data_IF_372147543270
#
_entry.id   IF_372147543270
#
_cell.length_a   1.000
_cell.length_b   1.000
_cell.length_c   1.000
_cell.angle_alpha   90.00
_cell.angle_beta   90.00
_cell.angle_gamma   90.00
#
_symmetry.space_group_name_H-M   'P 1'
#
loop_
_entity.id
_entity.type
_entity.pdbx_description
1 polymer ?
#
# COMPACT_ATOMS: atom_id res chain seq x y z
N UNK A 1 4.81 -32.08 -19.28
CA UNK A 1 3.49 -32.85 -19.09
C UNK A 1 2.53 -33.57 -18.39
N UNK A 2 2.64 -32.81 -16.87
CA UNK A 2 2.11 -32.63 -15.87
C UNK A 2 0.71 -31.55 -16.08
N UNK A 3 1.05 -30.22 -16.25
CA UNK A 3 0.28 -29.26 -16.34
C UNK A 3 -1.24 -29.23 -17.63
N UNK A 4 -0.19 -30.06 -18.84
CA UNK A 4 -1.34 -30.51 -19.92
C UNK A 4 -2.04 -31.19 -19.46
N UNK A 5 -1.92 -32.43 -18.74
CA UNK A 5 -2.75 -33.33 -18.07
C UNK A 5 -3.77 -33.09 -17.32
N UNK A 6 -3.59 -32.07 -16.36
CA UNK A 6 -4.10 -31.37 -15.62
C UNK A 6 -5.59 -30.28 -16.83
N UNK A 7 -4.76 -29.74 -17.43
CA UNK A 7 -5.94 -29.03 -18.20
C UNK A 7 -6.83 -29.61 -19.20
N UNK A 8 -5.87 -30.85 -20.08
CA UNK A 8 -7.05 -31.68 -20.15
C UNK A 8 -8.08 -32.48 -19.18
N UNK A 9 -7.65 -32.79 -18.25
CA UNK A 9 -8.87 -33.36 -17.32
C UNK A 9 -10.07 -32.02 -16.56
N UNK A 10 -9.12 -31.03 -16.25
CA UNK A 10 -10.26 -29.80 -16.61
C UNK A 10 -11.18 -29.53 -17.94
N UNK A 11 -10.55 -29.40 -19.04
CA UNK A 11 -11.40 -29.47 -20.34
C UNK A 11 -12.84 -30.90 -20.57
N UNK A 12 -11.95 -31.76 -19.47
CA UNK A 12 -12.91 -32.97 -19.72
C UNK A 12 -14.14 -33.03 -19.13
N UNK A 13 -14.47 -31.55 -18.32
CA UNK A 13 -15.75 -31.51 -17.28
C UNK A 13 -16.59 -30.60 -17.83
N UNK A 14 -16.40 -30.45 -19.25
CA UNK A 14 -16.93 -28.91 -20.21
C UNK A 14 -17.87 -30.16 -21.33
N UNK A 15 -19.34 -30.51 -20.22
CA UNK A 15 -20.19 -31.47 -20.80
C UNK A 15 -21.25 -30.05 -21.12
N UNK A 16 -22.43 -30.03 -22.39
CA UNK A 16 -22.90 -28.86 -22.51
C UNK A 16 -24.53 -29.83 -21.81
N UNK A 17 -24.81 -29.12 -20.37
CA UNK A 17 -26.33 -29.31 -20.06
C UNK A 17 -26.65 -27.84 -20.37
N UNK A 18 -28.19 -28.73 -20.76
CA UNK A 18 -29.30 -27.10 -21.32
C UNK A 18 -29.36 -25.92 -20.26
N UNK A 19 -30.00 -25.31 -20.65
CA UNK A 19 -30.01 -23.72 -19.77
C UNK A 19 -30.44 -23.79 -18.20
N UNK A 20 -29.90 -23.62 -17.07
CA UNK A 20 -30.63 -23.48 -15.92
C UNK A 20 -30.64 -24.78 -15.42
N UNK A 21 -29.99 -25.76 -15.44
CA UNK A 21 -29.98 -27.03 -14.50
C UNK A 21 -29.15 -26.90 -13.74
N UNK A 22 -28.14 -25.76 -13.49
CA UNK A 22 -27.81 -25.83 -11.72
C UNK A 22 -27.82 -25.31 -10.41
N UNK A 23 -27.56 -25.30 -9.47
CA UNK A 23 -28.72 -24.66 -8.29
C UNK A 23 -27.59 -23.78 -7.69
N UNK A 24 -28.40 -22.80 -6.90
CA UNK A 24 -27.87 -21.71 -6.24
C UNK A 24 -27.31 -20.76 -7.43
N UNK A 25 -28.41 -19.92 -7.62
CA UNK A 25 -28.25 -18.96 -8.82
C UNK A 25 -27.38 -17.76 -7.66
N UNK A 26 -27.83 -17.60 -6.69
CA UNK A 26 -27.11 -16.34 -5.69
C UNK A 26 -25.55 -16.10 -6.21
N UNK A 27 -24.60 -17.70 -6.88
CA UNK A 27 -23.51 -17.63 -7.57
C UNK A 27 -23.31 -16.54 -8.52
N UNK A 28 -24.28 -16.56 -9.06
CA UNK A 28 -24.30 -15.57 -10.48
C UNK A 28 -24.29 -14.13 -9.87
N UNK A 29 -25.07 -13.62 -9.03
CA UNK A 29 -25.01 -12.40 -8.40
C UNK A 29 -23.76 -11.68 -8.81
N UNK A 30 -23.63 -11.10 -9.53
CA UNK A 30 -22.46 -10.34 -9.33
C UNK A 30 -22.37 -9.41 -8.16
N UNK A 31 -20.96 -9.34 -7.67
CA UNK A 31 -20.32 -8.37 -5.99
C UNK A 31 -19.43 -7.54 -6.45
N UNK A 32 -19.83 -6.11 -6.03
CA UNK A 32 -19.58 -5.02 -5.93
C UNK A 32 -20.15 -4.15 -6.58
N UNK A 33 -20.62 -2.53 -6.21
CA UNK A 33 -21.57 -2.04 -7.01
C UNK A 33 -20.34 -0.77 -8.04
N UNK A 34 -19.38 -0.86 -7.92
CA UNK A 34 -18.56 -0.30 -9.36
C UNK A 34 -18.73 -1.38 -10.04
N UNK A 35 -18.47 -2.91 -9.95
CA UNK A 35 -18.62 -3.70 -11.16
C UNK A 35 -20.16 -3.52 -12.02
N UNK A 36 -21.18 -3.86 -11.07
CA UNK A 36 -22.16 -3.96 -11.41
C UNK A 36 -22.86 -2.70 -12.28
N UNK A 37 -22.00 -1.66 -11.62
CA UNK A 37 -22.37 -0.47 -12.68
C UNK A 37 -21.23 -0.60 -14.38
N UNK A 38 -20.57 -1.19 -14.22
CA UNK A 38 -19.56 -1.60 -15.57
C UNK A 38 -20.26 -2.89 -16.46
N UNK A 39 -21.52 -3.35 -16.14
CA UNK A 39 -21.87 -4.25 -17.11
C UNK A 39 -22.24 -5.66 -16.15
N UNK A 40 -21.19 -5.56 -15.02
CA UNK A 40 -20.60 -6.91 -14.88
C UNK A 40 -19.14 -7.21 -15.54
N UNK A 41 -18.27 -6.35 -15.98
CA UNK A 41 -17.44 -6.25 -17.04
C UNK A 41 -15.68 -6.36 -15.91
N UNK A 42 -15.81 -7.32 -15.33
CA UNK A 42 -14.93 -6.63 -13.97
C UNK A 42 -13.08 -7.53 -13.86
N UNK A 43 -13.26 -8.99 -14.97
CA UNK A 43 -11.71 -9.84 -14.70
C UNK A 43 -10.62 -9.14 -14.66
N UNK A 44 -10.58 -8.26 -16.03
CA UNK A 44 -9.16 -7.30 -15.99
C UNK A 44 -9.25 -6.35 -14.71
N UNK A 45 -10.38 -5.75 -14.82
CA UNK A 45 -10.41 -4.31 -13.71
C UNK A 45 -10.28 -4.74 -12.10
N UNK A 46 -10.51 -6.24 -11.58
CA UNK A 46 -10.74 -6.36 -10.70
C UNK A 46 -9.41 -6.27 -9.73
N UNK A 47 -9.89 -5.14 -9.17
CA UNK A 47 -8.34 -4.61 -7.95
C UNK A 47 -8.53 -4.07 -6.75
N UNK A 48 -9.65 -4.24 -6.51
CA UNK A 48 -10.47 -4.28 -5.05
C UNK A 48 -10.93 -5.40 -4.35
N UNK A 49 -11.94 -5.28 -2.85
CA UNK A 49 -12.24 -6.59 -2.70
C UNK A 49 -12.89 -7.64 -3.18
N UNK A 50 -13.86 -6.94 -4.38
CA UNK A 50 -14.46 -7.62 -5.25
C UNK A 50 -14.25 -8.53 -6.50
N UNK A 51 -12.78 -8.11 -6.23
CA UNK A 51 -11.78 -9.58 -6.51
C UNK A 51 -11.85 -10.43 -6.28
N UNK A 52 -11.92 -10.94 -5.27
CA UNK A 52 -12.23 -12.25 -4.65
C UNK A 52 -13.44 -13.10 -5.54
N UNK A 53 -14.12 -12.32 -6.01
CA UNK A 53 -15.30 -12.66 -6.93
C UNK A 53 -15.33 -12.78 -7.75
N UNK A 54 -14.59 -11.66 -9.08
CA UNK A 54 -14.35 -11.62 -10.17
C UNK A 54 -13.48 -12.49 -10.69
N UNK A 55 -12.38 -11.84 -9.75
CA UNK A 55 -10.85 -12.86 -10.25
C UNK A 55 -9.54 -12.71 -9.25
N UNK A 56 -9.73 -13.60 -8.24
CA UNK A 56 -9.14 -13.99 -6.92
C UNK A 56 -7.61 -13.45 -7.66
N UNK A 57 -7.06 -13.25 -9.03
CA UNK A 57 -5.56 -12.77 -8.71
C UNK A 57 -5.72 -11.46 -9.13
N UNK A 58 -6.51 -11.07 -8.86
CA UNK A 58 -6.45 -9.51 -8.89
C UNK A 58 -6.33 -8.96 -7.06
N UNK A 59 -6.72 -9.52 -6.45
CA UNK A 59 -5.92 -9.18 -5.20
C UNK A 59 -4.73 -9.33 -4.83
N UNK A 60 -3.54 -9.85 -5.76
CA UNK A 60 -2.41 -9.58 -6.27
C UNK A 60 -2.44 -7.87 -6.19
N UNK A 61 -3.04 -6.91 -6.86
CA UNK A 61 -2.43 -5.59 -7.06
C UNK A 61 -3.07 -4.64 -5.88
N UNK A 62 -3.88 -5.52 -4.49
CA UNK A 62 -4.67 -4.66 -3.49
C UNK A 62 -3.60 -4.50 -2.61
N UNK A 63 -2.58 -2.81 -2.25
CA UNK A 63 -2.03 -2.68 -1.53
C UNK A 63 -2.51 -2.00 -0.48
N UNK A 64 -3.59 -1.76 -0.35
CA UNK A 64 -4.44 -0.83 1.05
C UNK A 64 -5.50 -1.61 1.51
N UNK A 65 -5.94 -1.79 2.75
CA UNK A 65 -6.96 -2.28 3.10
C UNK A 65 -8.07 -1.54 2.67
N UNK A 66 -8.77 -2.44 2.06
CA UNK A 66 -10.14 -2.73 1.50
C UNK A 66 -11.37 -3.00 2.17
N UNK A 67 -12.49 -2.04 2.31
CA UNK A 67 -14.00 -2.86 3.24
C UNK A 67 -14.97 -2.75 2.30
N UNK A 68 -15.81 -3.33 2.25
CA UNK A 68 -17.26 -2.73 1.45
C UNK A 68 -18.24 -3.49 2.04
N UNK A 69 -18.87 -2.11 2.28
CA UNK A 69 -20.30 -2.68 2.46
C UNK A 69 -21.13 -1.85 1.14
N UNK A 70 -22.65 -3.11 0.69
CA UNK A 70 -23.18 -2.88 -0.43
C UNK A 70 -24.74 -3.61 -0.06
N UNK A 71 -25.19 -2.68 -0.36
CA UNK A 71 -26.77 -2.89 -0.44
C UNK A 71 -27.37 -3.11 -2.02
N UNK A 72 -28.45 -4.48 -2.03
CA UNK A 72 -28.81 -4.06 -3.34
C UNK A 72 -30.58 -4.77 -3.01
N UNK A 73 -31.29 -3.75 -3.54
CA UNK A 73 -32.78 -3.95 -3.90
C UNK A 73 -32.89 -4.72 -5.24
N UNK A 74 -32.95 -5.36 -5.49
CA UNK A 74 -33.83 -6.51 -6.60
C UNK A 74 -35.46 -5.88 -6.77
N UNK A 75 -36.09 -5.84 -7.89
CA UNK A 75 -37.63 -6.30 -7.84
C UNK A 75 -38.08 -7.96 -7.32
N UNK A 76 -39.14 -7.51 -6.93
CA UNK A 76 -39.95 -8.18 -6.35
C UNK A 76 -39.55 -8.30 -4.62
N UNK A 77 -38.83 -7.50 -4.13
CA UNK A 77 -38.86 -7.43 -2.68
C UNK A 77 -37.55 -8.17 -2.66
N UNK A 78 -36.39 -8.58 -3.02
CA UNK A 78 -35.23 -9.53 -2.79
C UNK A 78 -34.50 -8.23 -2.52
N UNK A 79 -33.52 -8.61 -1.42
CA UNK A 79 -32.47 -7.83 -0.88
C UNK A 79 -31.05 -8.77 -0.76
N UNK A 80 -30.23 -8.18 -0.98
CA UNK A 80 -29.11 -8.51 -0.97
C UNK A 80 -28.22 -7.60 -0.03
N UNK A 81 -27.92 -7.78 0.94
CA UNK A 81 -26.40 -7.49 1.73
C UNK A 81 -25.12 -8.05 1.38
N UNK A 82 -24.21 -7.21 1.40
CA UNK A 82 -23.17 -7.60 1.06
C UNK A 82 -21.71 -6.79 1.91
N UNK A 83 -20.70 -7.77 2.40
CA UNK A 83 -19.77 -7.31 3.43
C UNK A 83 -18.26 -8.12 2.58
N UNK A 84 -17.59 -7.26 2.27
CA UNK A 84 -15.95 -7.22 1.73
C UNK A 84 -15.14 -6.92 2.40
N UNK A 85 -13.82 -7.39 2.28
CA UNK A 85 -12.70 -7.00 3.15
C UNK A 85 -11.72 -7.58 2.38
N UNK A 86 -10.52 -6.75 2.09
CA UNK A 86 -9.09 -7.13 1.81
C UNK A 86 -8.11 -6.60 2.75
N UNK A 87 -7.33 -7.10 2.85
CA UNK A 87 -5.90 -7.24 3.68
C UNK A 87 -4.65 -7.38 2.90
N UNK A 88 -4.05 -6.53 2.41
CA UNK A 88 -2.67 -6.41 1.96
C UNK A 88 -1.51 -7.00 2.92
N UNK A 89 -0.59 -7.87 1.98
CA UNK A 89 0.14 -8.73 3.02
C UNK A 89 1.45 -8.83 2.27
N UNK A 90 2.68 -9.19 2.42
CA UNK A 90 4.20 -8.74 1.99
C UNK A 90 4.43 -8.64 0.05
N UNK A 91 2.93 -10.28 -0.06
CA UNK A 91 3.31 -10.66 -1.55
C UNK A 91 2.52 -10.60 -2.40
N UNK A 92 1.12 -10.14 -1.67
CA UNK A 92 -0.68 -10.22 -2.12
C UNK A 92 -1.31 -9.73 -1.42
N UNK A 93 -2.74 -10.27 -1.04
CA UNK A 93 -3.68 -9.96 -0.13
C UNK A 93 -4.66 -10.84 -0.26
N UNK A 94 -5.26 -11.06 1.32
CA UNK A 94 -6.37 -12.23 1.91
C UNK A 94 -7.70 -11.09 1.54
N UNK A 95 -8.28 -11.72 1.61
CA UNK A 95 -9.69 -11.29 0.99
C UNK A 95 -11.51 -12.30 1.93
N UNK A 96 -11.61 -11.12 2.62
CA UNK A 96 -13.00 -11.76 2.71
C UNK A 96 -14.14 -11.24 2.60
N UNK A 97 -15.30 -12.43 1.98
CA UNK A 97 -16.48 -12.14 1.75
C UNK A 97 -17.69 -12.80 2.16
N UNK A 98 -18.80 -12.12 2.83
CA UNK A 98 -20.03 -12.53 2.97
C UNK A 98 -20.89 -11.72 2.16
N UNK A 99 -22.10 -12.69 1.60
CA UNK A 99 -23.35 -12.35 0.65
C UNK A 99 -24.86 -12.58 1.50
N UNK A 100 -25.37 -12.43 1.65
CA UNK A 100 -27.02 -12.73 1.84
C UNK A 100 -27.61 -12.52 1.67
N UNK A 101 -28.81 -13.15 1.22
CA UNK A 101 -29.74 -12.86 0.47
C UNK A 101 -31.25 -13.10 0.80
N UNK A 102 -31.82 -12.53 0.76
CA UNK A 102 -33.40 -12.82 1.55
C UNK A 102 -34.61 -12.50 0.66
N UNK A 103 -36.01 -13.23 0.84
CA UNK A 103 -36.90 -13.01 0.22
C UNK A 103 -37.95 -13.60 0.85
N UNK A 104 -38.37 -12.56 1.43
CA UNK A 104 -39.48 -12.01 2.69
C UNK A 104 -40.96 -12.22 2.14
N UNK A 105 -41.63 -12.93 2.85
CA UNK A 105 -43.43 -12.23 2.62
C UNK A 105 -43.77 -13.44 0.54
N UNK A 106 -43.05 -14.54 0.83
CA UNK A 106 -43.67 -14.82 -0.72
C UNK A 106 -44.86 -15.67 -0.38
N UNK A 107 -46.00 -15.38 -1.19
CA UNK A 107 -47.36 -15.86 -1.22
C UNK A 107 -47.21 -17.68 -1.59
N UNK A 108 -47.88 -18.40 -0.70
CA UNK A 108 -48.13 -19.88 -0.95
C UNK A 108 -49.71 -20.22 -1.44
N UNK A 109 -50.05 -20.80 -2.36
CA UNK A 109 -51.46 -21.29 -2.83
C UNK A 109 -51.73 -22.33 -2.68
N UNK A 110 -52.58 -22.84 -2.25
CA UNK A 110 -52.57 -25.04 -2.57
C UNK A 110 -53.15 -25.04 -3.64
N UNK A 111 -52.96 -26.14 -3.63
CA UNK A 111 -54.03 -26.42 -4.91
C UNK A 111 -55.31 -26.36 -4.76
N UNK A 112 -56.05 -26.25 -4.08
CA UNK A 112 -57.51 -25.63 -4.03
C UNK A 112 -57.56 -24.42 -4.03
N UNK A 113 -56.40 -23.50 -4.91
CA UNK A 113 -56.36 -21.82 -5.14
C UNK A 113 -57.12 -21.25 -3.83
N UNK A 114 -57.05 -21.64 -2.48
CA UNK A 114 -56.85 -20.86 -1.13
C UNK A 114 -55.41 -20.31 -0.69
N UNK A 115 -55.48 -19.39 -0.05
CA UNK A 115 -54.29 -18.58 0.19
C UNK A 115 -53.71 -19.23 1.51
N UNK A 116 -52.58 -19.87 1.30
CA UNK A 116 -51.93 -20.23 2.73
C UNK A 116 -51.10 -19.00 3.58
N UNK A 117 -50.52 -19.53 4.15
CA UNK A 117 -49.37 -18.97 5.42
C UNK A 117 -48.61 -18.63 4.01
N UNK A 118 -47.78 -17.10 3.91
CA UNK A 118 -46.61 -16.25 3.69
C UNK A 118 -45.35 -17.12 4.08
N UNK A 119 -43.97 -17.60 3.31
CA UNK A 119 -42.89 -17.88 3.52
C UNK A 119 -41.83 -17.22 3.35
N UNK A 120 -40.38 -17.37 3.90
CA UNK A 120 -39.69 -16.57 3.39
C UNK A 120 -38.50 -17.37 2.85
N UNK A 121 -37.48 -17.26 1.99
CA UNK A 121 -36.36 -18.03 1.69
C UNK A 121 -34.92 -16.85 2.21
N UNK A 122 -34.09 -17.62 2.58
CA UNK A 122 -32.42 -16.98 2.06
C UNK A 122 -31.67 -17.63 1.85
N UNK A 123 -30.18 -16.94 1.56
CA UNK A 123 -29.28 -17.24 0.95
C UNK A 123 -28.04 -17.06 1.76
N UNK A 124 -27.17 -17.96 2.06
CA UNK A 124 -25.60 -16.94 2.28
C UNK A 124 -24.09 -17.24 1.65
N UNK A 125 -23.60 -16.55 1.22
CA UNK A 125 -21.85 -17.35 0.68
C UNK A 125 -20.90 -16.69 1.69
N UNK A 126 -20.50 -17.74 2.17
CA UNK A 126 -19.03 -17.15 2.44
C UNK A 126 -17.80 -17.34 1.76
N UNK A 127 -16.77 -16.63 1.68
CA UNK A 127 -16.01 -16.70 0.47
C UNK A 127 -14.51 -16.13 1.25
N UNK A 128 -13.35 -16.83 1.41
CA UNK A 128 -12.10 -16.58 1.70
C UNK A 128 -11.30 -16.76 0.35
N UNK A 129 -10.29 -15.79 0.29
CA UNK A 129 -9.50 -15.63 -0.86
C UNK A 129 -8.03 -15.56 -0.56
N UNK A 130 -6.93 -15.82 -1.87
CA UNK A 130 -5.72 -14.99 -1.66
C UNK A 130 -5.33 -15.04 -2.89
N UNK A 131 -4.97 -13.62 -3.19
CA UNK A 131 -3.98 -13.37 -4.35
C UNK A 131 -2.76 -12.75 -4.63
N UNK A 132 -1.66 -13.50 -5.31
CA UNK A 132 -0.20 -13.32 -4.71
C UNK A 132 0.44 -12.66 -6.59
N UNK A 133 1.46 -10.99 -6.40
CA UNK A 133 1.98 -10.67 -7.37
C UNK A 133 3.53 -11.24 -7.79
N UNK A 134 3.29 -12.53 -8.16
CA UNK A 134 5.46 -13.69 -7.91
C UNK A 134 6.14 -12.79 -8.96
N UNK A 135 5.58 -11.69 -9.81
CA UNK A 135 6.30 -11.23 -10.95
C UNK A 135 6.13 -10.03 -11.34
N UNK A 136 6.65 -9.06 -11.22
CA UNK A 136 6.70 -8.39 -11.94
C UNK A 136 4.78 -7.49 -13.09
N UNK A 137 4.75 -8.56 -13.70
CA UNK A 137 3.47 -8.87 -14.78
C UNK A 137 2.51 -10.03 -14.36
N UNK A 138 2.72 -11.00 -13.68
CA UNK A 138 1.61 -12.09 -13.63
C UNK A 138 1.22 -12.46 -12.01
N UNK A 139 0.35 -12.53 -12.12
CA UNK A 139 -0.58 -12.44 -10.77
C UNK A 139 -1.51 -14.27 -10.73
N UNK A 140 -1.60 -14.37 -9.55
CA UNK A 140 -2.57 -15.50 -9.33
C UNK A 140 -3.04 -15.36 -8.21
N UNK A 141 -4.51 -16.06 -8.18
CA UNK A 141 -5.26 -16.50 -7.05
C UNK A 141 -6.02 -17.67 -6.52
N UNK A 142 -6.52 -17.65 -5.91
CA UNK A 142 -7.80 -18.73 -4.93
C UNK A 142 -8.15 -18.32 -4.25
N UNK A 143 -9.81 -18.92 -4.31
CA UNK A 143 -10.77 -18.23 -3.50
C UNK A 143 -11.41 -19.18 -2.94
N UNK A 144 -12.13 -19.90 -1.94
CA UNK A 144 -13.33 -21.11 -1.42
C UNK A 144 -14.41 -20.64 -1.10
N UNK A 145 -15.31 -20.94 -1.66
CA UNK A 145 -16.62 -20.43 -1.07
C UNK A 145 -17.60 -21.65 -0.41
N UNK A 146 -17.99 -21.43 0.79
CA UNK A 146 -19.07 -22.37 1.41
C UNK A 146 -20.12 -21.77 1.48
N UNK A 147 -21.58 -22.01 0.91
CA UNK A 147 -22.76 -21.82 0.52
C UNK A 147 -23.79 -22.38 1.42
N UNK A 148 -25.19 -21.60 1.74
CA UNK A 148 -26.29 -22.61 2.12
C UNK A 148 -27.23 -21.40 1.91
N UNK A 149 -28.44 -22.83 1.82
CA UNK A 149 -29.74 -21.90 1.26
C UNK A 149 -30.88 -22.94 1.60
N UNK A 150 -31.81 -21.40 2.24
CA UNK A 150 -33.00 -21.88 2.96
C UNK A 150 -34.07 -21.88 2.10
N UNK A 151 -34.81 -23.42 1.74
CA UNK A 151 -35.61 -23.05 0.70
C UNK A 151 -37.08 -23.28 1.89
N UNK A 152 -38.00 -22.81 1.03
CA UNK A 152 -39.73 -23.27 2.05
C UNK A 152 -39.67 -24.51 2.81
N UNK A 153 -39.26 -25.74 1.28
CA UNK A 153 -39.35 -27.41 2.07
C UNK A 153 -38.18 -28.08 2.00
N UNK A 154 -37.29 -27.09 1.57
CA UNK A 154 -36.21 -27.82 1.34
C UNK A 154 -34.83 -26.80 1.46
N UNK A 155 -33.39 -27.45 2.28
CA UNK A 155 -32.16 -27.05 2.37
C UNK A 155 -31.12 -27.48 1.22
N UNK A 156 -29.77 -26.60 1.05
CA UNK A 156 -29.40 -26.70 0.03
C UNK A 156 -27.81 -26.35 0.98
N UNK A 157 -26.72 -26.85 0.52
CA UNK A 157 -25.31 -26.83 1.22
C UNK A 157 -24.47 -27.09 0.12
N UNK A 158 -23.01 -26.49 0.00
CA UNK A 158 -21.87 -26.63 -0.76
C UNK A 158 -21.05 -25.99 -0.95
N UNK A 159 -19.83 -26.04 -1.25
CA UNK A 159 -18.38 -25.30 -1.56
C UNK A 159 -18.06 -25.60 -2.77
N UNK A 160 -17.48 -24.48 -3.06
CA UNK A 160 -16.81 -24.04 -4.46
C UNK A 160 -15.17 -23.74 -4.41
N UNK A 161 -14.40 -23.73 -5.50
CA UNK A 161 -13.07 -23.23 -5.53
C UNK A 161 -13.40 -21.84 -7.00
N UNK A 162 -12.40 -20.93 -6.76
CA UNK A 162 -11.91 -20.10 -7.41
C UNK A 162 -10.81 -19.86 -7.83
N UNK A 163 -10.44 -20.23 -9.35
CA UNK A 163 -9.10 -19.96 -9.69
C UNK A 163 -9.07 -18.85 -10.50
N UNK A 164 -8.02 -17.79 -10.37
CA UNK A 164 -7.62 -16.65 -11.25
C UNK A 164 -6.27 -16.57 -11.74
N UNK A 165 -5.85 -16.00 -12.76
CA UNK A 165 -4.84 -16.01 -13.07
C UNK A 165 -4.99 -14.52 -13.46
N UNK A 166 -3.97 -13.35 -13.64
CA UNK A 166 -3.79 -12.30 -14.43
C UNK A 166 -2.12 -11.55 -15.15
N UNK A 167 -2.46 -11.42 -15.65
CA UNK A 167 -1.41 -10.94 -16.86
C UNK A 167 -1.39 -9.49 -17.11
N UNK A 168 -0.42 -8.56 -17.06
CA UNK A 168 -0.07 -7.32 -17.42
C UNK A 168 0.79 -7.13 -19.28
N UNK A 169 0.63 -7.74 -19.99
CA UNK A 169 0.89 -7.67 -21.26
C UNK A 169 1.77 -6.54 -21.65
N UNK A 170 1.10 -5.45 -21.31
CA UNK A 170 1.37 -3.89 -21.78
C UNK A 170 1.14 -3.29 -20.77
N UNK A 171 1.76 -2.01 -20.38
CA UNK A 171 1.26 -0.79 -19.63
C UNK A 171 -0.20 -0.20 -20.03
N UNK A 172 -1.43 -0.01 -19.00
CA UNK A 172 -2.60 0.41 -19.17
C UNK A 172 -3.39 -0.96 -19.25
N UNK A 173 -2.70 -2.45 -20.58
CA UNK A 173 -3.65 -3.47 -20.89
C UNK A 173 -3.53 -4.77 -19.69
N UNK A 174 -4.60 -4.96 -19.38
CA UNK A 174 -5.12 -6.06 -18.30
C UNK A 174 -5.88 -7.04 -18.63
N UNK A 175 -5.09 -8.11 -18.47
CA UNK A 175 -6.18 -9.47 -19.19
C UNK A 175 -5.95 -10.50 -18.05
N UNK A 176 -7.29 -11.34 -17.79
CA UNK A 176 -7.30 -12.44 -16.80
C UNK A 176 -7.88 -13.14 -17.45
N UNK A 177 -7.68 -14.40 -16.83
CA UNK A 177 -8.50 -16.00 -16.68
C UNK A 177 -8.97 -16.36 -15.57
N UNK A 178 -10.26 -16.72 -15.23
CA UNK A 178 -10.79 -16.94 -13.70
C UNK A 178 -11.45 -18.91 -14.72
N UNK A 179 -11.56 -19.55 -13.41
CA UNK A 179 -12.48 -20.58 -12.95
C UNK A 179 -13.18 -20.27 -12.06
N UNK A 180 -14.56 -20.26 -12.16
CA UNK A 180 -15.55 -19.88 -10.97
C UNK A 180 -16.37 -21.37 -10.10
N UNK A 181 -16.79 -21.51 -9.27
CA UNK A 181 -17.47 -22.05 -8.58
C UNK A 181 -17.59 -23.31 -8.83
N UNK A 182 -15.92 -23.85 -9.32
CA UNK A 182 -15.69 -25.31 -9.39
C UNK A 182 -15.57 -26.04 -8.05
N UNK A 183 -17.24 -26.65 -8.13
CA UNK A 183 -17.07 -27.47 -6.44
C UNK A 183 -19.04 -28.13 -6.42
N UNK A 184 -19.40 -28.51 -5.38
CA UNK A 184 -20.66 -29.37 -5.71
C UNK A 184 -21.33 -28.93 -4.26
N UNK A 185 -22.89 -29.16 -4.47
CA UNK A 185 -23.80 -28.71 -3.57
C UNK A 185 -24.68 -30.15 -2.99
N UNK A 186 -25.22 -29.88 -2.47
CA UNK A 186 -26.54 -31.48 -1.91
C UNK A 186 -27.52 -30.37 -1.43
N UNK A 187 -28.52 -31.41 -2.21
CA UNK A 187 -29.74 -30.36 -2.07
C UNK A 187 -30.42 -31.91 -1.65
N UNK A 188 -31.20 -31.92 -0.32
CA UNK A 188 -31.78 -32.95 0.55
C UNK A 188 -30.79 -34.14 0.30
N UNK A 189 -31.14 -35.24 -0.35
CA UNK A 189 -29.83 -36.29 -0.35
C UNK A 189 -29.42 -36.64 -1.88
N UNK A 190 -29.61 -35.55 -3.01
CA UNK A 190 -28.95 -35.40 -4.11
C UNK A 190 -28.02 -34.41 -4.62
N UNK A 191 -26.87 -35.11 -5.52
CA UNK A 191 -25.85 -33.83 -5.59
C UNK A 191 -26.65 -33.21 -6.98
N UNK A 192 -25.97 -31.84 -7.03
CA UNK A 192 -26.60 -31.38 -7.76
C UNK A 192 -24.98 -30.45 -8.23
N UNK A 193 -25.57 -29.51 -9.35
CA UNK A 193 -24.08 -29.08 -10.14
C UNK A 193 -24.08 -27.62 -9.92
N UNK A 194 -23.49 -26.88 -10.04
CA UNK A 194 -22.82 -25.30 -9.37
C UNK A 194 -23.28 -24.42 -11.03
N UNK A 195 -23.20 -23.43 -10.85
CA UNK A 195 -23.19 -22.69 -12.11
C UNK A 195 -21.71 -21.96 -12.52
N UNK A 196 -20.83 -23.14 -12.50
CA UNK A 196 -19.63 -23.28 -13.13
C UNK A 196 -19.07 -22.25 -14.42
N UNK A 197 -18.43 -21.83 -14.42
CA UNK A 197 -17.71 -20.82 -15.42
C UNK A 197 -16.14 -21.20 -15.66
N UNK A 198 -15.94 -20.47 -17.02
CA UNK A 198 -14.60 -20.24 -17.21
C UNK A 198 -14.97 -19.01 -17.93
N UNK A 199 -13.99 -18.28 -17.65
CA UNK A 199 -13.94 -16.85 -18.43
C UNK A 199 -12.88 -16.05 -18.82
N UNK A 200 -12.90 -15.18 -19.47
CA UNK A 200 -11.44 -14.22 -19.75
C UNK A 200 -11.85 -13.42 -20.20
N UNK A 201 -11.13 -12.21 -19.30
CA UNK A 201 -11.40 -10.24 -19.42
C UNK A 201 -10.05 -9.75 -20.09
N UNK A 202 -10.19 -8.98 -20.67
CA UNK A 202 -9.54 -7.62 -21.01
C UNK A 202 -9.98 -6.53 -20.10
N UNK A 203 -8.94 -5.78 -19.89
CA UNK A 203 -9.24 -3.65 -19.24
C UNK A 203 -8.04 -2.90 -19.68
N UNK A 204 -8.30 -2.24 -20.15
CA UNK A 204 -7.45 -1.09 -20.80
C UNK A 204 -7.64 0.35 -20.00
N UNK A 205 -6.88 0.45 -19.34
CA UNK A 205 -6.83 2.00 -18.80
C UNK A 205 -5.56 3.00 -19.11
N UNK A 206 -6.12 3.94 -19.16
CA UNK A 206 -5.44 4.98 -19.70
C UNK A 206 -5.43 6.55 -19.09
N UNK A 207 -5.16 6.84 -18.44
CA UNK A 207 -5.13 8.36 -17.66
C UNK A 207 -6.53 8.23 -16.91
N UNK A 208 -7.51 9.01 -17.34
CA UNK A 208 -9.31 8.82 -16.38
C UNK A 208 -10.33 7.99 -16.87
N UNK A 209 -9.80 7.23 -18.09
CA UNK A 209 -10.69 6.19 -18.51
C UNK A 209 -10.39 5.04 -18.71
N UNK A 210 -11.52 3.90 -18.32
CA UNK A 210 -10.82 2.33 -18.37
C UNK A 210 -12.03 2.09 -19.69
N UNK A 211 -11.54 0.77 -20.28
CA UNK A 211 -12.70 0.11 -20.83
C UNK A 211 -12.27 -1.31 -19.98
N UNK A 212 -13.52 -1.98 -20.62
CA UNK A 212 -13.54 -3.85 -20.13
C UNK A 212 -14.19 -4.26 -21.09
N UNK A 213 -13.95 -5.71 -21.23
CA UNK A 213 -14.46 -6.16 -22.12
C UNK A 213 -14.46 -7.95 -21.27
N UNK A 214 -15.25 -9.24 -21.32
CA UNK A 214 -15.04 -9.99 -20.77
C UNK A 214 -16.16 -10.81 -21.67
N UNK A 215 -15.62 -12.44 -21.70
CA UNK A 215 -16.27 -13.30 -22.49
C UNK A 215 -16.64 -14.42 -21.43
N UNK A 216 -17.49 -14.45 -21.02
CA UNK A 216 -17.86 -16.09 -20.48
C UNK A 216 -18.38 -17.06 -21.15
N UNK A 217 -17.98 -18.08 -20.64
CA UNK A 217 -18.09 -19.70 -20.44
C UNK A 217 -19.15 -20.39 -19.45
N UNK A 218 -20.24 -19.91 -18.96
CA UNK A 218 -20.82 -20.89 -18.06
C UNK A 218 -21.20 -22.62 -18.55
N UNK A 219 -21.05 -23.63 -18.24
CA UNK A 219 -21.37 -24.72 -18.38
C UNK A 219 -23.02 -25.18 -18.15
N UNK A 220 -24.05 -24.06 -17.80
CA UNK A 220 -24.87 -24.78 -17.72
C UNK A 220 -26.09 -23.57 -18.36
N UNK A 221 -25.82 -22.41 -18.88
CA UNK A 221 -26.11 -21.54 -19.37
C UNK A 221 -25.20 -20.62 -20.87
N UNK A 222 -26.32 -20.42 -22.16
CA UNK A 222 -25.12 -19.38 -22.80
C UNK A 222 -24.19 -18.73 -22.71
N UNK A 223 -23.08 -19.03 -23.84
CA UNK A 223 -22.19 -17.84 -23.67
C UNK A 223 -22.38 -16.40 -23.91
N UNK A 224 -21.89 -15.63 -23.37
CA UNK A 224 -21.87 -14.42 -23.27
C UNK A 224 -20.89 -13.42 -23.17
N UNK A 225 -20.91 -12.27 -23.51
CA UNK A 225 -20.36 -11.17 -23.49
C UNK A 225 -20.55 -10.35 -22.49
N UNK A 226 -19.69 -9.38 -21.40
CA UNK A 226 -19.79 -7.62 -20.94
C UNK A 226 -18.71 -6.88 -21.27
N UNK A 227 -19.39 -5.70 -21.57
CA UNK A 227 -18.13 -4.78 -21.43
C UNK A 227 -18.65 -3.81 -20.92
N UNK A 228 -17.57 -2.97 -20.45
CA UNK A 228 -17.97 -1.50 -18.97
C UNK A 228 -17.11 -0.79 -19.64
N UNK A 229 -17.49 0.45 -19.47
CA UNK A 229 -16.34 1.90 -19.44
C UNK A 229 -16.53 2.62 -17.85
N UNK A 230 -15.58 3.03 -18.10
CA UNK A 230 -15.75 4.27 -16.39
C UNK A 230 -14.29 5.21 -17.09
N UNK A 231 -15.16 6.39 -16.96
CA UNK A 231 -14.41 7.78 -16.94
C UNK A 231 -14.62 8.51 -15.61
N UNK A 232 -13.35 9.03 -15.50
CA UNK A 232 -13.10 10.00 -13.94
C UNK A 232 -12.52 10.96 -14.37
N UNK A 233 -13.83 12.09 -14.25
CA UNK A 233 -13.72 13.60 -14.80
C UNK A 233 -12.67 14.22 -14.05
N UNK A 234 -13.39 13.80 -12.88
CA UNK A 234 -11.89 14.41 -11.24
C UNK A 234 -12.22 13.24 -10.68
N UNK A 235 -11.24 13.53 -10.12
CA UNK A 235 -10.59 12.03 -8.57
C UNK A 235 -11.39 12.07 -8.13
N UNK A 236 -13.03 13.01 -7.54
CA UNK A 236 -13.71 12.75 -6.69
C UNK A 236 -14.80 12.09 -7.15
N UNK A 237 -14.71 12.22 -8.63
CA UNK A 237 -16.39 11.29 -9.60
C UNK A 237 -15.70 10.28 -10.33
N UNK A 238 -16.43 9.10 -10.58
CA UNK A 238 -16.20 8.81 -11.73
C UNK A 238 -17.74 8.12 -12.23
N UNK A 239 -18.21 8.28 -13.39
CA UNK A 239 -18.81 7.95 -13.99
C UNK A 239 -18.65 6.61 -14.66
N UNK A 240 -19.29 6.08 -14.89
CA UNK A 240 -20.31 4.52 -15.87
C UNK A 240 -20.93 3.63 -16.08
N UNK A 241 -20.97 2.80 -17.63
CA UNK A 241 -22.09 2.65 -18.08
C UNK A 241 -21.11 1.03 -18.62
N UNK A 242 -22.25 0.47 -18.66
CA UNK A 242 -21.72 -1.01 -19.26
C UNK A 242 -23.30 -2.28 -20.18
N UNK A 243 -22.21 -2.94 -20.51
CA UNK A 243 -23.71 -3.90 -21.03
C UNK A 243 -23.08 -5.15 -21.04
N UNK A 244 -24.58 -6.39 -20.78
CA UNK A 244 -24.29 -7.84 -20.69
C UNK A 244 -25.23 -8.28 -21.48
N UNK A 245 -24.82 -9.31 -22.36
CA UNK A 245 -25.71 -9.74 -23.29
C UNK A 245 -26.19 -11.53 -22.64
N UNK A 246 -26.05 -11.71 -21.16
CA UNK A 246 -26.11 -12.83 -20.70
C UNK A 246 -25.53 -12.22 -19.56
N UNK A 247 -26.17 -13.45 -17.94
CA UNK A 247 -27.42 -14.61 -18.24
C UNK A 247 -28.40 -14.09 -18.52
N UNK A 248 -28.95 -12.91 -17.89
CA UNK A 248 -30.40 -12.20 -18.94
C UNK A 248 -30.91 -12.27 -20.13
N UNK A 249 -31.80 -13.00 -20.01
CA UNK A 249 -32.81 -13.56 -20.92
C UNK A 249 -33.16 -11.79 -21.73
N UNK A 250 -32.36 -11.56 -22.75
CA UNK A 250 -32.75 -10.37 -23.29
C UNK A 250 -33.82 -10.29 -24.55
N UNK A 251 -34.09 -11.89 -24.92
CA UNK A 251 -34.92 -11.76 -25.80
C UNK A 251 -36.97 -12.28 -25.04
N UNK A 252 -36.81 -12.30 -23.67
CA UNK A 252 -38.04 -11.59 -22.85
C UNK A 252 -38.10 -10.28 -22.53
N UNK A 253 -37.05 -10.05 -22.20
CA UNK A 253 -37.06 -8.66 -21.10
C UNK A 253 -36.37 -7.16 -22.12
N UNK A 254 -36.11 -7.63 -23.07
CA UNK A 254 -35.68 -6.80 -24.34
C UNK A 254 -34.27 -6.34 -24.23
N UNK A 255 -33.60 -5.58 -25.45
CA UNK A 255 -31.89 -5.21 -25.11
C UNK A 255 -31.33 -4.67 -24.44
N UNK A 256 -32.48 -3.51 -23.31
CA UNK A 256 -32.51 -2.58 -22.34
C UNK A 256 -31.84 -3.34 -21.58
N UNK A 257 -32.63 -4.56 -20.81
CA UNK A 257 -32.26 -5.25 -19.57
C UNK A 257 -30.85 -5.68 -19.22
N UNK A 258 -30.07 -5.44 -20.87
CA UNK A 258 -28.71 -5.84 -20.63
C UNK A 258 -27.71 -4.38 -19.83
N UNK A 259 -28.77 -3.39 -20.10
CA UNK A 259 -28.05 -2.18 -19.94
C UNK A 259 -27.55 -2.17 -18.01
N UNK A 260 -26.50 -1.76 -17.96
CA UNK A 260 -26.16 -0.67 -16.47
C UNK A 260 -25.57 0.41 -16.47
N UNK A 261 -25.90 1.38 -14.85
CA UNK A 261 -25.05 2.29 -15.17
C UNK A 261 -24.87 2.25 -13.47
N UNK A 262 -23.94 3.84 -13.87
CA UNK A 262 -23.89 4.29 -12.31
C UNK A 262 -22.61 5.20 -11.78
N UNK A 263 -22.79 5.88 -10.92
CA UNK A 263 -21.27 6.68 -10.63
C UNK A 263 -20.58 6.36 -9.39
N UNK A 264 -19.54 6.99 -8.89
CA UNK A 264 -19.06 6.77 -7.62
C UNK A 264 -17.89 8.42 -7.34
N UNK A 265 -18.43 8.11 -5.86
CA UNK A 265 -18.24 9.73 -5.33
C UNK A 265 -16.18 9.52 -4.40
N UNK A 266 -16.02 9.41 -4.61
CA UNK A 266 -14.21 9.52 -3.72
C UNK A 266 -14.34 10.47 -2.29
N UNK A 267 -14.63 10.55 -1.27
CA UNK A 267 -14.37 11.36 -0.42
C UNK A 267 -13.22 11.02 0.36
N UNK A 268 -11.78 11.17 0.09
CA UNK A 268 -10.72 10.84 0.92
C UNK A 268 -10.73 9.28 1.12
N UNK A 269 -10.80 8.95 2.48
CA UNK A 269 -10.85 7.16 2.53
C UNK A 269 -12.18 6.59 2.28
N UNK A 270 -13.08 7.39 1.89
CA UNK A 270 -14.88 7.14 1.86
C UNK A 270 -14.65 6.78 0.63
N UNK A 271 -15.58 6.33 -0.11
CA UNK A 271 -16.02 6.02 -1.53
C UNK A 271 -17.31 5.64 -1.66
N UNK A 272 -18.52 6.52 -1.68
CA UNK A 272 -19.85 5.91 -2.43
C UNK A 272 -20.00 5.62 -3.50
N UNK A 273 -20.69 4.50 -3.71
CA UNK A 273 -20.93 3.73 -5.05
C UNK A 273 -22.28 4.12 -5.57
N UNK A 274 -22.95 3.83 -6.57
CA UNK A 274 -24.35 3.71 -6.70
C UNK A 274 -24.51 3.02 -8.37
N UNK A 275 -25.27 1.95 -8.76
CA UNK A 275 -25.88 1.10 -9.79
C UNK A 275 -27.07 0.69 -9.97
N UNK A 276 -27.80 1.16 -11.06
CA UNK A 276 -28.57 0.89 -11.68
C UNK A 276 -28.54 0.21 -12.92
N UNK A 277 -29.68 -0.90 -12.82
CA UNK A 277 -29.69 -2.28 -13.95
C UNK A 277 -31.12 -2.09 -14.13
N UNK A 278 -31.60 -1.80 -15.52
CA UNK A 278 -32.93 -2.16 -15.84
C UNK A 278 -33.40 -3.92 -16.16
N UNK A 279 -34.25 -4.38 -15.89
CA UNK A 279 -34.60 -5.69 -16.10
C UNK A 279 -36.06 -5.51 -16.94
N UNK A 280 -36.15 -4.91 -17.71
CA UNK A 280 -37.18 -4.92 -18.55
C UNK A 280 -38.71 -5.01 -17.48
N UNK A 281 -39.76 -5.97 -18.02
CA UNK A 281 -41.02 -5.92 -17.62
C UNK A 281 -40.70 -6.10 -15.82
N UNK A 282 -39.91 -6.71 -15.63
CA UNK A 282 -39.56 -6.95 -13.66
C UNK A 282 -39.03 -5.53 -13.02
N UNK A 283 -38.90 -4.42 -13.80
CA UNK A 283 -38.79 -3.36 -13.07
C UNK A 283 -37.34 -2.82 -13.22
N UNK A 284 -36.60 -2.16 -11.98
CA UNK A 284 -35.18 -1.86 -11.98
C UNK A 284 -34.26 -2.40 -10.45
N UNK A 285 -33.73 -2.97 -10.87
CA UNK A 285 -32.42 -3.27 -9.63
C UNK A 285 -31.23 -2.29 -9.16
N UNK A 286 -31.45 -1.87 -7.97
CA UNK A 286 -30.75 -0.60 -7.49
C UNK A 286 -29.54 -0.93 -6.51
N UNK A 287 -28.42 -0.87 -6.54
CA UNK A 287 -27.01 -0.94 -5.48
C UNK A 287 -26.71 -0.11 -5.04
N UNK A 288 -26.60 0.53 -3.50
CA UNK A 288 -25.40 1.64 -3.31
C UNK A 288 -24.76 0.57 -2.45
N UNK A 289 -23.62 0.90 -2.16
CA UNK A 289 -22.30 0.42 -1.85
C UNK A 289 -21.58 1.67 -0.98
N UNK A 290 -20.55 1.86 0.23
CA UNK A 290 -19.42 2.55 1.18
C UNK A 290 -18.54 1.50 0.84
N UNK A 291 -17.38 2.08 0.13
CA UNK A 291 -16.02 1.68 0.55
C UNK A 291 -15.12 1.90 0.84
N UNK A 292 -14.30 1.85 1.92
CA UNK A 292 -13.39 1.98 2.76
C UNK A 292 -12.01 1.74 1.76
N UNK A 293 -11.34 2.90 2.04
CA UNK A 293 -9.57 2.46 1.99
C UNK A 293 -8.64 2.89 2.35
N UNK A 294 -7.38 2.25 2.89
CA UNK A 294 -7.24 2.77 4.15
C UNK A 294 -6.10 2.25 3.61
N UNK A 295 -4.76 3.39 4.00
CA UNK A 295 -3.32 2.93 3.46
C UNK A 295 -2.92 1.91 4.45
N UNK A 296 -2.11 1.06 3.94
CA UNK A 296 -1.78 -0.02 4.15
C UNK A 296 -0.24 0.68 6.23
N UNK A 297 -0.36 0.71 6.48
CA UNK A 297 0.47 0.86 8.09
C UNK A 297 2.19 1.02 7.60
N UNK A 298 2.65 0.79 7.24
CA UNK A 298 3.97 0.50 6.82
C UNK A 298 4.70 0.07 5.81
N UNK A 299 4.21 0.99 4.24
CA UNK A 299 4.55 0.97 3.06
C UNK A 299 5.39 2.60 2.42
N UNK A 300 5.82 2.82 3.06
CA UNK A 300 6.54 4.25 3.37
C UNK A 300 8.29 4.09 2.27
N UNK A 301 8.51 4.86 1.68
CA UNK A 301 10.21 4.22 1.27
C UNK A 301 10.72 5.91 1.18
N UNK A 302 11.97 5.45 1.68
CA UNK A 302 12.87 7.22 1.62
C UNK A 302 13.94 6.84 0.72
N UNK A 303 13.80 7.51 -0.29
CA UNK A 303 15.36 7.61 -0.97
C UNK A 303 16.51 8.69 -0.16
N UNK A 304 17.35 8.31 0.03
CA UNK A 304 18.49 9.33 0.71
C UNK A 304 19.30 8.98 -0.47
N UNK A 305 20.06 10.77 -0.54
CA UNK A 305 20.92 11.02 -1.22
C UNK A 305 22.07 12.08 -0.55
N UNK A 306 23.12 11.51 -0.44
CA UNK A 306 24.33 12.58 0.27
C UNK A 306 25.10 13.13 -0.76
N UNK A 307 25.44 14.44 -0.90
CA UNK A 307 25.87 15.22 -1.96
C UNK A 307 26.89 16.40 -1.47
N UNK A 308 27.29 16.78 -2.16
CA UNK A 308 28.97 18.30 -1.44
C UNK A 308 27.69 19.48 -1.53
N UNK A 309 27.85 20.02 -0.55
CA UNK A 309 27.33 21.14 -0.61
C UNK A 309 27.40 22.22 -1.80
N UNK A 310 28.73 21.98 -2.40
CA UNK A 310 28.95 22.73 -3.59
C UNK A 310 29.15 21.59 -4.51
N UNK A 311 28.25 22.05 -5.50
CA UNK A 311 28.07 21.47 -6.78
C UNK A 311 27.49 20.13 -6.99
N UNK A 312 26.51 19.45 -5.96
CA UNK A 312 25.62 18.24 -6.14
C UNK A 312 26.39 17.05 -6.14
N UNK A 313 27.41 16.88 -6.23
CA UNK A 313 28.53 15.87 -6.47
C UNK A 313 27.98 14.79 -5.04
N UNK A 314 27.79 13.48 -6.20
CA UNK A 314 27.38 12.26 -4.85
C UNK A 314 28.38 12.18 -3.80
N UNK A 315 28.49 11.76 -2.79
CA UNK A 315 29.09 11.28 -1.60
C UNK A 315 28.85 10.33 -0.95
N UNK A 316 29.40 9.29 -0.78
CA UNK A 316 29.34 7.97 0.10
C UNK A 316 29.50 8.18 1.55
N UNK A 317 28.46 8.11 2.06
CA UNK A 317 28.39 8.63 3.68
C UNK A 317 27.78 7.62 4.62
N UNK A 318 28.21 7.83 6.09
CA UNK A 318 27.52 6.82 6.95
C UNK A 318 26.57 7.78 7.71
N UNK A 319 25.31 6.72 7.85
CA UNK A 319 24.02 6.85 7.55
C UNK A 319 23.78 6.19 9.44
N UNK A 320 23.03 7.06 10.13
CA UNK A 320 22.59 6.36 11.42
C UNK A 320 21.17 6.93 11.40
N UNK A 321 19.91 6.01 11.68
CA UNK A 321 19.18 6.45 12.12
C UNK A 321 18.10 6.14 13.20
N UNK A 322 17.28 6.72 13.48
CA UNK A 322 16.19 7.20 14.46
C UNK A 322 14.85 7.00 14.67
N UNK A 323 13.87 7.24 15.41
CA UNK A 323 12.39 6.91 15.49
C UNK A 323 11.72 5.60 14.47
N UNK A 324 11.31 5.96 13.27
CA UNK A 324 9.86 5.08 12.66
C UNK A 324 11.01 3.95 11.83
N UNK A 325 12.55 3.91 12.49
CA UNK A 325 13.63 3.08 11.56
C UNK A 325 14.78 3.05 12.77
N UNK A 326 15.43 2.11 12.97
CA UNK A 326 16.84 2.67 13.98
C UNK A 326 17.90 1.37 13.20
N UNK A 327 18.89 1.63 12.50
CA UNK A 327 20.12 1.23 12.12
C UNK A 327 21.01 1.80 11.40
N UNK A 328 21.70 1.49 11.06
CA UNK A 328 23.13 1.96 10.62
C UNK A 328 23.12 1.28 8.96
N UNK A 329 23.53 2.63 8.01
CA UNK A 329 23.73 2.12 6.71
C UNK A 329 24.99 3.10 6.11
N UNK A 330 25.26 2.50 4.90
CA UNK A 330 26.32 3.70 4.11
C UNK A 330 25.71 3.96 2.83
N UNK A 331 25.67 5.16 2.27
CA UNK A 331 25.27 5.35 1.12
C UNK A 331 26.18 4.53 -0.43
N UNK A 332 25.86 4.33 -1.29
CA UNK A 332 26.56 4.08 -2.37
C UNK A 332 27.19 4.82 -3.51
N UNK A 333 28.25 4.14 -3.93
CA UNK A 333 28.89 5.28 -4.58
C UNK A 333 28.11 6.04 -5.51
N UNK A 334 26.90 5.91 -5.65
CA UNK A 334 26.43 7.14 -6.33
C UNK A 334 25.64 8.06 -4.91
N UNK A 335 26.39 8.19 -3.69
CA UNK A 335 25.43 8.69 -2.88
C UNK A 335 23.96 8.37 -2.34
N UNK A 336 23.85 7.15 -2.56
CA UNK A 336 22.46 6.83 -2.65
C UNK A 336 22.25 5.78 -1.91
N UNK A 337 21.13 5.59 -0.76
CA UNK A 337 20.44 4.60 0.19
C UNK A 337 18.72 4.68 -0.20
N UNK A 338 18.50 3.49 0.09
CA UNK A 338 17.16 3.27 -0.38
C UNK A 338 16.38 2.52 1.34
N UNK A 339 15.75 2.96 1.73
CA UNK A 339 14.95 1.90 3.33
C UNK A 339 13.41 2.27 2.35
N UNK A 340 13.21 0.94 3.07
CA UNK A 340 11.77 0.57 2.43
C UNK A 340 11.05 -0.07 4.00
N UNK A 341 9.80 -0.04 3.32
CA UNK A 341 8.41 -0.73 4.56
C UNK A 341 8.58 -0.14 5.93
N UNK A 342 8.79 1.71 6.13
CA UNK A 342 8.96 2.36 6.50
C UNK A 342 7.92 2.74 6.93
N UNK A 343 7.08 2.73 8.39
CA UNK A 343 5.48 3.18 8.98
C UNK A 343 5.47 5.23 9.24
N UNK A 344 4.48 5.62 9.10
CA UNK A 344 4.50 6.73 9.22
C UNK A 344 5.14 7.20 10.52
N UNK A 345 5.46 8.69 10.28
CA UNK A 345 5.84 9.19 11.80
C UNK A 345 7.16 9.37 11.49
N UNK A 346 7.96 10.25 12.41
CA UNK A 346 9.72 10.90 12.56
C UNK A 346 10.71 9.53 12.46
N UNK A 347 11.28 10.46 11.12
CA UNK A 347 13.14 9.64 10.93
C UNK A 347 13.75 10.83 10.98
N UNK A 348 14.88 10.59 11.84
CA UNK A 348 15.82 11.31 12.13
C UNK A 348 17.09 10.31 11.47
N UNK A 349 18.03 11.28 10.54
CA UNK A 349 19.13 10.89 9.69
C UNK A 349 20.45 11.75 10.14
N UNK A 350 20.78 10.79 10.72
CA UNK A 350 22.31 11.32 11.65
C UNK A 350 23.26 10.97 10.03
N UNK A 351 23.77 12.05 9.94
CA UNK A 351 25.22 11.53 8.86
C UNK A 351 26.34 12.07 8.83
N UNK A 352 27.18 11.23 8.21
CA UNK A 352 28.97 11.21 9.06
C UNK A 352 29.39 11.27 7.99
N UNK A 353 30.72 11.98 7.84
CA UNK A 353 31.71 11.47 6.91
C UNK A 353 32.99 12.27 7.81
N UNK A 354 34.41 11.86 7.52
CA UNK A 354 35.30 12.16 8.68
C UNK A 354 36.15 13.17 7.89
N UNK A 355 35.96 14.06 6.83
CA UNK A 355 36.35 14.56 6.73
C UNK A 355 34.96 16.22 5.89
N UNK A 356 34.17 15.38 6.70
CA UNK A 356 32.69 16.94 6.65
C UNK A 356 32.67 17.00 8.34
N UNK A 357 31.72 18.27 8.22
CA UNK A 357 30.47 18.76 8.99
C UNK A 357 29.11 17.75 9.71
N UNK A 358 29.36 16.80 10.48
CA UNK A 358 28.16 16.11 10.43
C UNK A 358 26.89 16.40 10.31
N UNK A 359 25.81 16.17 9.85
CA UNK A 359 24.27 16.63 9.80
C UNK A 359 23.43 15.80 10.56
N UNK A 360 22.60 16.13 10.84
CA UNK A 360 21.19 15.90 11.58
C UNK A 360 19.96 15.92 10.62
N UNK A 361 19.24 15.44 10.05
CA UNK A 361 17.96 15.81 9.32
C UNK A 361 16.83 14.94 9.85
N UNK A 362 15.64 15.72 9.70
CA UNK A 362 14.38 15.08 10.28
C UNK A 362 13.74 15.07 9.37
N UNK A 363 13.07 14.04 9.28
CA UNK A 363 11.59 13.03 8.33
C UNK A 363 10.39 12.86 8.39
N UNK A 364 9.72 13.67 8.32
CA UNK A 364 8.25 13.10 8.56
C UNK A 364 7.61 12.46 7.37
N UNK A 365 8.14 10.53 7.59
CA UNK A 365 7.68 9.76 6.93
C UNK A 365 5.78 9.41 6.25
N UNK A 366 5.39 9.58 5.83
CA UNK A 366 4.10 9.12 5.25
C UNK A 366 3.41 7.93 5.03
N UNK A 367 4.34 6.89 4.87
CA UNK A 367 4.15 5.57 4.95
C UNK A 367 3.28 5.16 3.73
N UNK A 368 3.02 6.12 3.12
CA UNK A 368 2.10 5.62 1.86
C UNK A 368 2.44 5.91 0.12
N UNK A 369 3.75 6.56 -0.13
CA UNK A 369 4.32 6.53 -0.87
C UNK A 369 5.89 6.91 -0.62
N UNK A 370 6.82 7.39 -2.08
CA UNK A 370 7.99 7.42 -2.08
C UNK A 370 8.04 8.95 -1.64
N UNK A 371 9.35 9.07 -0.89
CA UNK A 371 9.95 10.09 -0.57
C UNK A 371 11.25 10.43 -0.83
N UNK A 372 11.79 11.78 -0.85
CA UNK A 372 13.15 12.06 -0.95
C UNK A 372 13.71 12.72 -0.06
N UNK A 373 14.94 12.45 0.74
CA UNK A 373 15.63 13.21 1.49
C UNK A 373 17.07 13.94 0.78
N UNK A 374 17.71 14.50 0.55
CA UNK A 374 18.89 14.71 0.12
C UNK A 374 19.28 16.07 1.05
N UNK A 375 21.16 15.17 1.41
CA UNK A 375 21.24 15.82 2.51
C UNK A 375 22.90 16.08 1.65
N UNK A 376 23.05 17.38 2.03
CA UNK A 376 24.47 17.93 1.63
C UNK A 376 25.39 18.31 3.07
N UNK A 377 26.92 17.92 2.41
CA UNK A 377 27.65 17.63 3.82
C UNK A 377 28.55 18.89 3.07
N UNK A 378 28.87 19.82 4.20
CA UNK A 378 30.06 20.73 3.70
C UNK A 378 31.55 20.62 3.98
N UNK A 379 32.54 20.78 3.72
CA UNK A 379 33.90 20.65 3.95
C UNK A 379 33.81 21.23 5.37
N UNK A 380 35.01 20.23 6.26
CA UNK A 380 35.17 20.64 7.50
C UNK A 380 36.38 21.38 7.47
N UNK A 381 36.26 22.98 7.67
CA UNK A 381 37.42 23.77 7.32
C UNK A 381 38.13 23.57 8.57
N UNK A 382 39.25 23.73 8.23
CA UNK A 382 40.14 24.13 9.74
C UNK A 382 40.96 25.19 9.85
N UNK A 383 41.31 25.56 11.16
CA UNK A 383 41.95 26.89 11.60
C UNK A 383 43.36 26.88 12.24
N UNK A 384 44.37 27.71 13.20
CA UNK A 384 45.00 26.85 14.20
C UNK A 384 44.86 28.50 15.36
N UNK A 385 45.26 27.42 16.54
CA UNK A 385 45.11 28.48 17.68
C UNK A 385 46.55 28.89 17.91
N UNK A 386 46.99 29.70 18.37
CA UNK A 386 48.49 29.82 18.66
C UNK A 386 48.39 30.68 20.07
N UNK A 387 48.78 29.96 21.47
CA UNK A 387 48.91 29.89 22.52
C UNK A 387 50.19 30.52 23.07
N UNK A 388 50.04 31.83 23.80
CA UNK A 388 50.99 32.45 24.68
C UNK A 388 50.71 32.34 26.16
N UNK A 389 51.56 31.92 27.16
CA UNK A 389 51.69 32.26 29.02
C UNK A 389 52.20 33.05 28.96
N UNK A 390 52.13 34.09 29.47
CA UNK A 390 52.67 35.38 30.19
C UNK A 390 52.68 34.90 31.78
N UNK A 391 53.47 35.59 32.97
CA UNK A 391 53.20 35.82 34.02
C UNK A 391 52.53 37.46 34.06
N UNK A 392 51.46 36.95 34.91
CA UNK A 392 50.80 38.20 34.97
C UNK A 392 51.52 39.60 35.54
N UNK A 393 52.50 39.66 36.57
CA UNK A 393 53.38 40.59 37.21
C UNK A 393 54.17 41.09 36.25
N UNK A 394 55.24 40.10 35.99
CA UNK A 394 56.56 40.43 35.05
C UNK A 394 56.66 40.50 33.72
N UNK A 395 55.32 39.84 32.92
CA UNK A 395 55.44 39.61 31.29
C UNK A 395 55.99 39.35 30.80
N UNK A 396 57.32 38.29 31.84
CA UNK A 396 57.72 37.29 31.00
C UNK A 396 57.30 36.10 30.57
N UNK A 397 57.83 34.88 29.07
CA UNK A 397 57.17 33.93 28.89
C UNK A 397 57.02 33.09 29.82
N UNK A 398 56.02 31.95 30.05
CA UNK A 398 56.17 31.24 30.85
C UNK A 398 55.86 29.88 30.36
N UNK A 399 56.21 28.45 30.43
CA UNK A 399 55.60 27.38 30.35
C UNK A 399 54.47 26.92 31.49
N UNK A 400 54.48 25.92 30.41
CA UNK A 400 52.68 25.42 31.21
C UNK A 400 51.91 24.10 30.17
N UNK A 401 50.92 23.73 30.45
CA UNK A 401 49.92 23.22 29.53
C UNK A 401 48.39 23.84 29.16
N UNK A 402 48.02 24.00 28.39
CA UNK A 402 46.67 24.65 27.81
C UNK A 402 46.06 23.46 27.08
N UNK A 403 44.63 22.76 27.92
CA UNK A 403 44.06 22.30 27.37
C UNK A 403 42.74 23.19 26.44
N UNK A 404 42.19 22.92 25.44
CA UNK A 404 41.00 23.20 24.58
C UNK A 404 40.52 22.11 24.35
N UNK A 405 38.78 22.67 24.55
CA UNK A 405 37.54 21.72 24.29
C UNK A 405 36.58 22.44 23.28
N UNK A 406 36.52 22.00 22.72
CA UNK A 406 35.33 22.43 21.25
C UNK A 406 34.75 21.28 20.70
N UNK A 407 34.89 21.88 19.44
CA UNK A 407 34.47 20.51 18.10
C UNK A 407 35.38 18.96 18.33
N UNK A 408 36.69 19.58 19.06
CA UNK A 408 37.54 18.32 19.53
C UNK A 408 38.13 18.74 20.57
N UNK A 409 38.70 18.12 21.49
CA UNK A 409 39.38 18.71 22.79
C UNK A 409 40.63 17.61 22.72
N UNK A 410 41.57 18.43 23.33
CA UNK A 410 43.31 17.82 23.58
C UNK A 410 43.73 18.79 24.83
N UNK A 411 44.93 18.61 24.86
CA UNK A 411 46.09 18.73 25.51
C UNK A 411 47.28 19.36 24.89
N UNK A 412 47.77 20.48 25.10
CA UNK A 412 49.38 21.03 24.27
C UNK A 412 50.61 21.12 25.27
N UNK A 413 51.40 20.84 25.68
CA UNK A 413 52.13 21.78 26.84
C UNK A 413 53.22 22.87 26.08
N UNK A 414 53.46 23.93 26.36
CA UNK A 414 54.13 25.21 26.27
C UNK A 414 55.30 25.17 26.65
N UNK A 415 56.17 25.12 25.89
CA UNK A 415 58.29 25.70 25.98
C UNK A 415 57.95 26.40 27.09
N UNK A 416 59.12 26.99 28.06
CA UNK A 416 59.10 27.70 29.26
C UNK A 416 60.03 28.89 28.21
N UNK A 417 60.53 28.32 27.08
CA UNK A 417 61.76 29.23 26.67
C UNK A 417 60.74 30.30 25.40
N UNK A 418 60.19 29.82 24.35
CA UNK A 418 59.41 30.82 23.85
C UNK A 418 58.26 31.02 24.28
N UNK A 419 57.86 30.40 25.57
CA UNK A 419 56.27 30.65 26.48
C UNK A 419 54.68 30.31 24.82
N UNK A 420 55.21 29.39 24.08
CA UNK A 420 53.87 29.65 23.52
C UNK A 420 54.07 28.39 22.59
N UNK A 421 52.74 28.37 21.82
CA UNK A 421 52.28 27.13 21.17
C UNK A 421 51.84 27.42 20.06
N UNK A 422 51.71 26.56 18.53
CA UNK A 422 50.75 26.40 17.73
C UNK A 422 50.03 24.98 17.84
N UNK A 423 48.94 25.27 18.31
CA UNK A 423 48.05 24.01 17.87
C UNK A 423 46.98 24.19 16.83
N UNK A 424 47.51 23.00 15.68
CA UNK A 424 47.30 23.16 14.38
C UNK A 424 46.27 22.18 14.02
N UNK A 425 45.06 22.32 12.43
CA UNK A 425 44.40 21.81 11.55
C UNK A 425 43.33 21.59 12.45
N UNK A 426 42.98 22.45 13.29
CA UNK A 426 41.76 22.51 14.55
C UNK A 426 40.80 23.19 13.85
N UNK A 427 39.58 21.71 13.92
CA UNK A 427 38.36 22.32 13.17
C UNK A 427 37.84 23.76 13.56
N UNK A 428 37.17 24.78 12.53
CA UNK A 428 36.48 25.78 12.99
C UNK A 428 35.30 25.41 14.14
N UNK A 429 35.33 26.36 14.97
CA UNK A 429 34.56 26.49 16.17
C UNK A 429 34.69 27.18 17.28
N UNK A 430 33.77 26.94 18.66
CA UNK A 430 33.98 28.00 19.67
C UNK A 430 34.79 27.09 20.37
N UNK A 431 36.15 27.70 21.24
CA UNK A 431 37.02 26.52 21.84
C UNK A 431 37.13 27.53 22.76
N UNK A 432 36.98 26.57 24.50
CA UNK A 432 37.43 27.21 25.81
C UNK A 432 38.77 26.90 25.87
N UNK A 433 39.88 27.51 26.13
CA UNK A 433 41.06 27.45 26.62
C UNK A 433 41.15 27.24 28.23
N UNK A 434 41.62 26.58 28.58
CA UNK A 434 41.90 26.48 29.97
C UNK A 434 43.50 26.23 30.40
N UNK A 435 44.19 27.50 30.67
CA UNK A 435 45.89 27.04 30.98
C UNK A 435 46.31 27.29 31.85
N UNK A 436 47.64 25.99 32.50
CA UNK A 436 47.74 25.96 33.97
C UNK A 436 49.29 26.32 33.35
N UNK A 437 49.92 26.94 34.53
CA UNK A 437 51.11 27.17 34.58
C UNK A 437 52.11 26.26 35.06
N UNK A 438 53.71 26.32 34.48
CA UNK A 438 54.69 24.73 34.91
C UNK A 438 54.35 24.45 36.62
N UNK A 439 54.10 25.06 37.37
CA UNK A 439 54.04 24.29 38.36
C UNK A 439 52.77 24.92 39.51
N UNK A 440 51.95 24.61 40.57
CA UNK A 440 50.99 24.78 41.31
C UNK A 440 51.08 25.92 41.90
N UNK A 441 52.33 26.76 41.78
CA UNK A 441 52.19 28.44 42.30
C UNK A 441 51.38 29.25 41.16
N UNK A 442 51.18 28.87 39.94
CA UNK A 442 50.06 29.78 39.44
C UNK A 442 48.60 29.06 39.36
N UNK A 443 47.62 30.45 39.28
CA UNK A 443 46.59 29.95 38.85
C UNK A 443 45.78 29.76 37.75
N UNK A 444 44.90 28.69 37.10
CA UNK A 444 44.48 28.35 36.07
C UNK A 444 43.62 29.56 36.31
N UNK A 445 44.01 29.86 34.18
CA UNK A 445 43.40 30.54 33.74
C UNK A 445 42.37 30.08 32.36
N UNK A 446 40.62 30.78 32.18
CA UNK A 446 39.98 30.22 31.25
C UNK A 446 39.97 31.72 30.36
N UNK A 447 39.43 30.72 29.02
CA UNK A 447 39.07 32.17 28.04
C UNK A 447 37.99 31.48 26.92
N UNK A 448 37.56 31.43 26.62
CA UNK A 448 36.82 31.35 25.00
C UNK A 448 37.58 31.91 23.82
N UNK A 449 37.57 31.53 22.77
CA UNK A 449 37.66 31.64 21.07
C UNK A 449 37.09 31.45 20.50
N UNK A 450 37.30 31.81 18.95
CA UNK A 450 36.02 31.45 17.94
C UNK A 450 37.35 31.06 16.86
N UNK A 451 37.56 30.28 16.40
CA UNK A 451 38.38 29.51 15.11
C UNK A 451 37.65 30.01 13.70
N UNK A 452 38.49 30.90 13.33
CA UNK A 452 38.08 30.61 12.02
C UNK A 452 38.99 30.28 10.60
N UNK A 453 37.94 29.88 9.35
CA UNK A 453 38.92 29.43 8.65
C UNK A 453 39.94 29.53 7.98
N UNK A 454 41.08 28.88 7.93
CA UNK A 454 42.83 29.32 7.32
C UNK A 454 42.99 30.27 8.20
N UNK A 455 42.85 31.03 9.36
CA UNK A 455 42.91 31.86 10.22
C UNK A 455 44.08 31.29 11.82
N UNK A 456 45.21 31.69 12.01
CA UNK A 456 46.11 31.69 13.07
C UNK A 456 45.32 32.50 13.97
N UNK A 457 44.64 32.03 15.04
CA UNK A 457 43.22 32.40 15.55
C UNK A 457 44.72 32.59 17.28
N UNK A 458 45.10 34.40 17.87
CA UNK A 458 46.14 34.05 18.66
C UNK A 458 45.64 34.68 19.95
N UNK A 459 45.62 33.93 21.12
CA UNK A 459 45.40 33.63 22.17
C UNK A 459 46.58 34.38 22.93
N UNK A 460 46.67 35.41 24.56
CA UNK A 460 47.35 35.52 25.10
C UNK A 460 46.83 35.43 26.45
N UNK A 461 47.25 34.54 27.16
CA UNK A 461 47.10 34.05 28.47
C UNK A 461 47.64 34.39 29.61
N UNK A 462 47.57 35.30 30.82
CA UNK A 462 47.86 35.95 31.16
C UNK A 462 47.81 35.51 33.30
N UNK A 463 48.99 34.70 33.52
CA UNK A 463 48.94 33.56 34.98
C UNK A 463 49.13 34.33 35.80
N UNK A 464 47.93 34.39 36.86
CA UNK A 464 48.67 35.10 38.52
C UNK A 464 49.25 33.92 39.03
N UNK A 465 50.11 34.37 39.55
CA UNK A 465 50.55 33.54 41.14
C UNK A 465 50.10 33.37 42.09
N UNK A 466 49.07 32.21 42.21
CA UNK A 466 48.41 32.02 43.58
C UNK A 466 49.27 32.74 45.00
N UNK A 467 48.63 34.14 45.14
CA UNK A 467 49.14 34.52 46.30
C UNK A 467 49.48 33.94 48.08
N UNK A 468 50.39 33.64 48.34
CA UNK A 468 50.25 32.59 49.89
C UNK A 468 49.35 33.75 50.53
N UNK A 469 49.02 33.12 51.53
CA UNK A 469 48.59 33.25 52.56
C UNK A 469 48.87 34.36 53.32
#
# INVERSE_FOLDING_TARGET
MTAALLIIVLLGQFGHDGPGTAVMPLLRVGQGVRAAALGESYIGLADDAAALYWNPAGLGRVTRYRFSLAHHEWWAGIRDELVQAAFPGRSGAFAFGLLYSAEPGIEYWTPANTPGDTFGTWSSVLSLGYGVRFARRYRLGAGIKGFYNSLHTADGYGGALDLGFGIRPLEGLEVGLVGRNLGIARYRERWCDLPTEAAIGAAWTRDRLSVGLDYLYPLDAPRHIRAGVEYRPADVLALRLGYRTGPVDLAGLGWHAGLSGGFGLALGPVRFDYAVSPHGALGFAHRVGLDFDFARRGSGRVLIRTVTAAGLQPLSANLAFDGVYTGTATTDRLGRHELTGLLPGRLIIRTSLPDRVPRVDTLRVLGDRRQFATIDLELMDYGSIWVALYDAETKQPIGGTVRYAGPVYGEQEVPAGPGSVAIRNVPIGEYELTANGPDESYLPTSCTLAVEPGVVTEQRLLLRRATGP
#
